data_IF_927963272078
#
_entry.id   IF_927963272078
#
_cell.length_a   1.000
_cell.length_b   1.000
_cell.length_c   1.000
_cell.angle_alpha   90.00
_cell.angle_beta   90.00
_cell.angle_gamma   90.00
#
_symmetry.space_group_name_H-M   'P 1'
#
loop_
_entity.id
_entity.type
_entity.pdbx_description
1 polymer ?
#
# COMPACT_ATOMS: atom_id res chain seq x y z
N UNK A 1 -11.98 -10.92 3.10
CA UNK A 1 -11.66 -11.01 2.01
C UNK A 1 -11.16 -11.83 0.93
N UNK A 2 -11.81 -13.10 0.45
CA UNK A 2 -10.59 -13.97 -0.19
C UNK A 2 -11.56 -14.42 -1.67
N UNK A 3 -10.85 -14.35 -2.42
CA UNK A 3 -11.77 -15.09 -3.93
C UNK A 3 -12.58 -16.48 -3.76
N UNK A 4 -12.61 -16.92 -2.01
CA UNK A 4 -13.50 -18.01 -1.79
C UNK A 4 -14.74 -18.12 -1.82
N UNK A 5 -15.60 -19.42 -2.19
CA UNK A 5 -16.58 -19.66 -2.28
C UNK A 5 -17.70 -19.25 -0.80
N UNK A 6 -16.86 -18.68 0.26
CA UNK A 6 -18.00 -18.44 1.51
C UNK A 6 -17.43 -16.81 2.36
N UNK A 7 -17.12 -16.27 1.11
CA UNK A 7 -16.96 -14.62 1.29
C UNK A 7 -18.41 -14.04 0.79
N UNK A 8 -19.13 -13.59 1.84
CA UNK A 8 -20.29 -13.38 2.16
C UNK A 8 -20.02 -11.66 2.05
N UNK A 9 -18.94 -10.79 2.54
CA UNK A 9 -18.44 -9.52 2.94
C UNK A 9 -19.32 -8.99 1.63
N UNK A 10 -18.85 -8.54 0.28
CA UNK A 10 -19.58 -8.43 -0.29
C UNK A 10 -21.43 -7.88 -0.34
N UNK A 11 -21.97 -8.91 -0.54
CA UNK A 11 -22.84 -9.18 -0.51
C UNK A 11 -23.60 -8.28 0.57
N UNK A 12 -23.46 -8.56 1.71
CA UNK A 12 -23.80 -8.12 3.09
C UNK A 12 -23.29 -6.70 2.75
N UNK A 13 -22.81 -5.85 2.24
CA UNK A 13 -22.02 -4.90 2.54
C UNK A 13 -22.91 -4.02 0.95
N UNK A 14 -23.62 -4.57 -0.05
CA UNK A 14 -24.32 -4.35 -1.05
C UNK A 14 -25.99 -3.64 -0.36
N UNK A 15 -26.74 -4.82 1.21
CA UNK A 15 -27.73 -4.13 1.41
C UNK A 15 -27.94 -2.94 1.95
N UNK A 16 -26.66 -2.26 2.12
CA UNK A 16 -26.85 -1.10 2.37
C UNK A 16 -26.66 0.18 1.45
N UNK A 17 -27.21 1.19 1.13
CA UNK A 17 -28.04 2.32 0.54
C UNK A 17 -25.76 2.86 0.41
N UNK A 18 -25.19 2.89 -0.24
CA UNK A 18 -23.89 3.27 -1.12
C UNK A 18 -23.61 4.43 -1.99
N UNK A 19 -22.94 5.29 -1.58
CA UNK A 19 -22.39 6.33 -2.44
C UNK A 19 -21.63 6.31 -2.96
N UNK A 20 -20.30 5.25 -2.77
CA UNK A 20 -19.06 5.01 -3.39
C UNK A 20 -19.19 3.16 -3.60
N UNK A 21 -18.29 2.65 -4.12
CA UNK A 21 -18.50 0.84 -3.54
C UNK A 21 -17.38 0.53 -5.62
N UNK A 22 -15.93 -0.11 -4.19
CA UNK A 22 -15.18 -0.90 -5.69
C UNK A 22 -14.94 -2.13 -4.52
N UNK A 23 -14.34 -3.08 -5.51
CA UNK A 23 -13.98 -4.68 -4.86
C UNK A 23 -12.54 -5.03 -5.04
N UNK A 24 -11.93 -4.27 -5.87
CA UNK A 24 -10.61 -4.85 -6.02
C UNK A 24 -10.02 -3.10 -6.64
N UNK A 25 -8.75 -3.50 -6.68
CA UNK A 25 -8.03 -2.36 -7.08
C UNK A 25 -6.51 -2.96 -8.08
N UNK A 26 -5.98 -2.17 -8.87
CA UNK A 26 -4.62 -2.30 -10.21
C UNK A 26 -3.82 -2.28 -9.07
N UNK A 27 -3.17 -3.11 -8.01
CA UNK A 27 -2.37 -2.99 -7.16
C UNK A 27 -1.94 -4.06 -6.43
N UNK A 28 -0.53 -4.00 -6.05
CA UNK A 28 0.20 -6.01 -5.62
C UNK A 28 1.15 -5.44 -4.49
N UNK A 29 1.00 -5.69 -3.32
CA UNK A 29 -0.11 -7.00 -3.01
C UNK A 29 -1.59 -6.12 -2.72
N UNK A 30 -2.70 -6.52 -2.68
CA UNK A 30 -3.55 -6.21 -2.11
C UNK A 30 -4.99 -5.89 -3.17
N UNK A 31 -4.72 -6.68 -4.90
CA UNK A 31 -5.64 -6.22 -5.61
C UNK A 31 -7.14 -6.82 -5.13
N UNK A 32 -7.53 -7.81 -4.00
CA UNK A 32 -8.78 -7.73 -3.56
C UNK A 32 -9.67 -7.02 -2.21
N UNK A 33 -9.19 -5.98 -2.82
CA UNK A 33 -9.65 -4.83 -1.32
C UNK A 33 -10.81 -4.25 -1.61
N UNK A 34 -11.61 -4.10 -1.23
CA UNK A 34 -13.05 -3.38 -0.89
C UNK A 34 -12.78 -2.48 -0.04
N UNK A 35 -13.74 -1.46 -0.69
CA UNK A 35 -14.13 0.14 -0.43
C UNK A 35 -15.58 0.70 -0.29
N UNK A 36 -16.74 0.39 0.73
CA UNK A 36 -17.83 1.01 0.32
C UNK A 36 -18.14 2.38 1.52
N UNK A 37 -18.36 3.22 0.70
CA UNK A 37 -19.32 4.80 1.77
C UNK A 37 -20.60 4.34 1.84
N UNK A 38 -21.28 5.04 2.85
CA UNK A 38 -22.58 4.39 3.35
C UNK A 38 -23.22 6.14 2.76
N UNK A 39 -24.29 6.14 2.05
CA UNK A 39 -25.37 6.95 1.34
C UNK A 39 -25.82 8.11 2.40
N UNK A 40 -25.42 9.17 2.86
CA UNK A 40 -26.16 10.02 4.13
C UNK A 40 -25.51 9.96 5.42
N UNK A 41 -24.42 8.74 5.83
CA UNK A 41 -23.72 8.70 6.69
C UNK A 41 -22.14 8.98 6.34
N UNK A 42 -21.76 9.22 7.69
CA UNK A 42 -20.12 9.65 7.73
C UNK A 42 -19.02 7.99 7.78
N UNK A 43 -20.11 7.71 7.11
CA UNK A 43 -19.59 5.75 7.67
C UNK A 43 -18.51 5.40 6.35
N UNK A 44 -17.52 4.70 6.72
CA UNK A 44 -16.73 3.78 5.30
C UNK A 44 -16.24 2.02 6.19
N UNK A 45 -16.76 1.47 5.06
CA UNK A 45 -16.45 0.15 5.01
C UNK A 45 -15.21 -0.23 3.96
N UNK A 46 -14.29 -0.62 4.90
CA UNK A 46 -13.19 -1.53 4.48
C UNK A 46 -13.22 -3.08 4.28
N UNK A 47 -13.11 -3.83 2.71
CA UNK A 47 -12.67 -5.10 3.57
C UNK A 47 -10.78 -5.18 3.05
N UNK A 48 -10.23 -5.60 3.50
CA UNK A 48 -8.88 -6.42 3.42
C UNK A 48 -8.48 -7.37 2.98
N UNK A 49 -8.15 -7.72 2.54
CA UNK A 49 -7.55 -8.91 1.87
C UNK A 49 -7.38 -10.23 3.22
N UNK A 50 -7.73 -11.46 3.39
CA UNK A 50 -7.00 -12.11 4.32
C UNK A 50 -5.74 -12.91 4.53
N UNK A 51 -4.70 -12.21 3.36
CA UNK A 51 -3.10 -12.40 3.62
C UNK A 51 -3.02 -11.64 4.37
N UNK A 52 -1.59 -11.45 4.89
CA UNK A 52 -1.75 -10.74 6.44
C UNK A 52 -0.66 -9.52 5.20
N UNK A 53 -0.09 -9.57 4.64
CA UNK A 53 1.07 -8.94 3.90
C UNK A 53 -0.38 -7.99 3.27
N UNK A 54 -0.43 -8.42 2.56
CA UNK A 54 -1.70 -7.77 1.21
C UNK A 54 -2.75 -6.79 2.44
N UNK A 55 -3.11 -7.19 3.69
CA UNK A 55 -4.08 -6.28 4.94
C UNK A 55 -2.47 -5.37 5.12
N UNK A 56 -2.14 -5.43 5.28
CA UNK A 56 -1.26 -4.81 5.76
C UNK A 56 -0.81 -3.51 4.62
N UNK A 57 -0.32 -4.12 3.40
CA UNK A 57 -0.77 -3.22 2.58
C UNK A 57 -1.43 -2.31 2.33
N UNK A 58 -2.70 -2.90 2.55
CA UNK A 58 -3.98 -2.21 2.44
C UNK A 58 -4.32 -1.18 3.10
N UNK A 59 -3.93 -1.50 4.74
CA UNK A 59 -4.23 -0.82 5.47
C UNK A 59 -3.63 0.15 5.49
N UNK A 60 -2.44 0.34 5.04
CA UNK A 60 -1.35 0.93 4.98
C UNK A 60 -1.80 2.40 3.98
N UNK A 61 -1.66 2.22 2.93
CA UNK A 61 -2.26 3.11 1.87
C UNK A 61 -3.40 3.06 1.40
N UNK A 62 -4.95 2.78 2.28
CA UNK A 62 -6.18 3.14 1.65
C UNK A 62 -6.68 3.46 3.15
N UNK A 63 -6.26 2.83 4.19
CA UNK A 63 -7.23 3.06 5.00
C UNK A 63 -6.75 4.38 5.92
N UNK A 64 -5.04 4.24 6.33
CA UNK A 64 -4.51 5.26 6.79
C UNK A 64 -4.88 6.76 6.58
N UNK A 65 -4.38 6.87 4.71
CA UNK A 65 -4.93 8.02 4.25
C UNK A 65 -6.13 8.14 4.36
N UNK A 66 -7.20 7.29 4.24
CA UNK A 66 -8.83 7.88 4.28
C UNK A 66 -9.08 8.70 5.49
N UNK A 67 -8.11 7.71 6.61
CA UNK A 67 -8.73 8.59 8.70
C UNK A 67 -8.07 9.67 8.15
N UNK A 68 -6.81 9.94 7.82
CA UNK A 68 -5.68 11.22 7.76
C UNK A 68 -6.72 12.12 7.32
N UNK A 69 -7.76 11.62 6.13
CA UNK A 69 -8.31 12.74 5.38
C UNK A 69 -9.60 13.14 6.36
N UNK A 70 -10.45 12.14 6.74
CA UNK A 70 -11.30 12.49 7.75
C UNK A 70 -11.11 13.75 8.88
N UNK A 71 -9.94 12.89 9.69
CA UNK A 71 -9.55 13.97 10.69
C UNK A 71 -8.71 15.21 10.15
N UNK A 72 -8.96 15.65 8.86
CA UNK A 72 -8.84 17.12 8.59
C UNK A 72 -6.80 17.08 8.39
N UNK A 73 -6.11 16.14 8.94
CA UNK A 73 -4.63 15.88 9.00
C UNK A 73 -4.37 16.02 6.86
N UNK A 74 -3.18 16.71 7.35
CA UNK A 74 -2.15 16.67 6.05
C UNK A 74 -1.70 15.26 5.30
N UNK A 75 -1.93 14.98 4.23
CA UNK A 75 -1.46 13.72 3.37
C UNK A 75 0.06 13.37 3.53
N UNK A 76 0.94 12.32 4.06
CA UNK A 76 1.71 11.69 4.14
C UNK A 76 2.57 12.10 2.82
N UNK A 77 3.42 13.03 2.78
CA UNK A 77 4.69 12.66 1.82
C UNK A 77 5.38 12.31 2.24
N UNK A 78 5.62 11.61 0.65
CA UNK A 78 7.03 10.39 0.76
C UNK A 78 8.33 10.70 0.70
N UNK A 79 9.24 9.91 1.47
CA UNK A 79 10.35 10.11 1.29
C UNK A 79 10.97 9.88 0.10
N UNK A 80 12.11 10.44 -0.84
CA UNK A 80 12.34 10.08 -2.22
C UNK A 80 13.84 9.94 -1.51
N UNK A 81 14.07 8.13 -2.24
CA UNK A 81 15.32 7.41 -1.90
C UNK A 81 15.77 7.18 -3.43
N UNK A 82 17.06 7.14 -3.86
CA UNK A 82 18.18 6.18 -4.53
C UNK A 82 17.63 4.91 -4.52
N UNK A 83 17.27 3.96 -6.11
CA UNK A 83 17.03 2.22 -6.04
C UNK A 83 18.04 1.98 -5.52
N UNK A 84 19.12 1.06 -4.82
CA UNK A 84 20.18 1.26 -5.21
C UNK A 84 20.31 -0.77 -6.47
N UNK A 85 19.36 -1.29 -6.51
CA UNK A 85 19.04 -2.14 -7.47
C UNK A 85 17.67 -1.96 -8.49
N UNK A 86 17.78 -3.13 -9.32
CA UNK A 86 16.66 -2.74 -10.93
C UNK A 86 15.30 -3.82 -9.97
N UNK A 87 14.11 -3.26 -10.59
CA UNK A 87 13.30 -4.12 -10.39
C UNK A 87 12.20 -3.98 -11.36
N UNK A 88 11.50 -5.14 -12.05
CA UNK A 88 10.93 -5.17 -12.62
C UNK A 88 9.39 -5.93 -12.20
N UNK A 89 7.96 -5.23 -13.01
CA UNK A 89 7.18 -5.49 -12.61
C UNK A 89 5.99 -5.03 -13.86
N UNK A 90 4.70 -5.72 -13.52
CA UNK A 90 3.64 -5.28 -14.48
C UNK A 90 3.11 -4.59 -14.95
N UNK A 91 3.33 -3.55 -15.84
CA UNK A 91 2.90 -2.25 -16.40
C UNK A 91 2.23 -1.41 -15.84
N UNK A 92 0.68 -2.47 -15.45
CA UNK A 92 -1.05 -2.15 -15.62
C UNK A 92 -1.29 -2.30 -14.04
N UNK A 93 -0.14 -2.19 -12.91
CA UNK A 93 -0.22 -2.11 -11.44
C UNK A 93 0.28 -1.39 -10.84
N UNK A 94 -0.12 -0.55 -10.00
CA UNK A 94 0.83 0.29 -8.61
C UNK A 94 0.88 -0.87 -7.91
N UNK A 95 2.72 -0.94 -7.23
CA UNK A 95 2.90 -2.30 -6.54
C UNK A 95 4.00 -1.46 -5.29
N UNK A 96 3.28 -2.08 -4.30
CA UNK A 96 4.03 -1.76 -2.97
C UNK A 96 5.00 -2.52 -2.60
N UNK A 97 6.85 -2.51 -2.71
CA UNK A 97 7.27 -3.41 -2.59
C UNK A 97 7.95 -3.39 -1.02
N UNK A 98 8.36 -4.49 -0.48
CA UNK A 98 8.96 -4.24 0.41
C UNK A 98 10.54 -4.16 0.80
N UNK A 99 11.03 -2.89 1.51
CA UNK A 99 12.37 -2.70 1.15
C UNK A 99 13.24 -1.95 2.05
N UNK A 100 14.54 -1.68 2.06
CA UNK A 100 14.98 -1.99 3.22
C UNK A 100 15.73 -0.08 2.88
N UNK A 101 15.37 0.54 3.55
CA UNK A 101 16.22 2.11 3.73
C UNK A 101 17.50 1.93 4.60
N UNK A 102 18.29 2.76 3.59
CA UNK A 102 19.61 2.79 4.51
C UNK A 102 20.00 4.46 4.39
N UNK A 103 20.90 5.04 5.21
CA UNK A 103 21.35 6.66 4.57
C UNK A 103 23.20 6.10 4.48
N UNK A 104 23.53 6.66 3.92
CA UNK A 104 25.23 6.43 3.38
C UNK A 104 25.80 7.78 4.25
N UNK A 105 27.23 7.90 4.82
CA UNK A 105 28.31 8.42 5.89
C UNK A 105 27.66 9.86 4.65
N UNK A 106 27.53 10.76 3.56
CA UNK A 106 27.39 11.72 2.79
C UNK A 106 25.87 11.57 2.51
N UNK A 107 24.77 11.37 3.74
CA UNK A 107 23.87 11.80 3.82
C UNK A 107 22.61 11.01 2.70
N UNK A 108 23.44 10.69 2.11
CA UNK A 108 22.46 9.88 0.78
C UNK A 108 21.29 9.03 0.88
N UNK A 109 20.08 8.76 0.66
CA UNK A 109 19.11 7.98 1.08
C UNK A 109 19.17 6.99 -0.30
N UNK A 110 19.09 5.86 0.45
CA UNK A 110 19.48 4.59 -0.57
C UNK A 110 18.14 4.19 -0.39
N UNK A 111 17.69 2.83 -0.88
CA UNK A 111 16.45 2.29 -0.54
C UNK A 111 16.64 0.66 -1.68
N UNK A 112 16.80 0.02 -0.94
CA UNK A 112 16.89 -1.80 -1.78
C UNK A 112 15.45 -2.06 -1.69
N UNK A 113 15.29 -2.66 -2.71
CA UNK A 113 14.34 -3.74 -3.21
C UNK A 113 14.35 -5.08 -2.79
N UNK A 114 14.02 -5.87 -1.45
CA UNK A 114 14.66 -6.69 -0.96
C UNK A 114 13.70 -8.02 -2.07
N UNK A 115 14.50 -9.32 -1.98
CA UNK A 115 14.41 -10.41 -2.53
C UNK A 115 12.68 -10.90 -1.83
N UNK A 116 11.56 -12.15 -2.73
CA UNK A 116 10.44 -12.41 -1.81
C UNK A 116 9.74 -11.62 -1.72
N UNK A 117 9.45 -11.00 -2.84
CA UNK A 117 8.18 -9.93 -2.85
C UNK A 117 6.58 -10.70 -3.18
N UNK A 118 6.54 -11.88 -2.81
CA UNK A 118 5.02 -12.60 -2.68
C UNK A 118 4.76 -12.44 -1.46
N UNK A 119 3.23 -12.47 -1.75
CA UNK A 119 2.22 -11.86 -0.40
C UNK A 119 2.34 -12.65 0.81
N UNK A 120 2.94 -13.92 0.50
CA UNK A 120 3.64 -14.95 1.36
C UNK A 120 4.56 -15.29 2.11
N UNK A 121 5.49 -14.21 1.48
CA UNK A 121 7.09 -14.03 2.24
C UNK A 121 7.35 -13.51 3.31
N UNK A 122 6.83 -14.33 4.38
CA UNK A 122 6.77 -13.15 5.64
C UNK A 122 8.36 -12.73 5.94
N UNK A 123 9.42 -13.53 5.51
CA UNK A 123 10.62 -13.21 5.61
C UNK A 123 11.41 -11.68 5.82
N UNK A 124 10.75 -11.52 3.83
CA UNK A 124 11.07 -10.36 3.41
C UNK A 124 10.38 -9.27 4.42
N UNK A 125 8.98 -9.27 4.56
CA UNK A 125 8.00 -8.32 5.48
C UNK A 125 8.99 -8.21 6.79
N UNK A 126 9.26 -9.09 7.68
CA UNK A 126 9.90 -8.77 8.61
C UNK A 126 11.54 -7.97 8.68
N UNK A 127 11.96 -8.12 7.38
CA UNK A 127 13.27 -7.42 7.40
C UNK A 127 12.83 -6.34 6.29
N UNK A 128 11.98 -5.36 6.26
CA UNK A 128 11.48 -4.44 5.71
C UNK A 128 11.44 -3.41 6.62
N UNK A 129 12.41 -1.94 6.11
CA UNK A 129 11.81 -0.71 7.12
C UNK A 129 11.36 0.27 6.57
N UNK A 130 10.87 -0.11 5.03
CA UNK A 130 10.32 0.74 4.46
C UNK A 130 9.42 0.06 3.28
N UNK A 131 7.99 0.64 3.13
CA UNK A 131 7.40 0.40 1.20
C UNK A 131 8.49 1.63 0.65
N UNK A 132 8.40 0.71 -1.07
CA UNK A 132 8.54 1.71 -2.02
C UNK A 132 7.10 1.47 -2.85
N UNK A 133 6.42 2.64 -3.03
CA UNK A 133 5.66 2.56 -4.29
C UNK A 133 6.16 3.20 -5.73
N UNK A 134 5.60 1.75 -6.45
CA UNK A 134 6.10 1.61 -8.32
C UNK A 134 4.70 1.92 -8.62
N UNK A 135 4.35 3.23 -9.00
CA UNK A 135 3.58 3.40 -10.18
C UNK A 135 2.99 2.46 -11.09
N UNK A 136 1.84 2.34 -11.37
CA UNK A 136 1.33 1.92 -12.89
C UNK A 136 1.96 2.92 -13.65
N UNK A 137 1.85 2.54 -14.95
CA UNK A 137 2.58 3.10 -16.28
C UNK A 137 4.04 2.54 -16.41
N UNK A 138 4.99 2.43 -15.29
CA UNK A 138 6.19 2.23 -15.81
C UNK A 138 6.45 0.39 -15.21
N UNK A 139 7.13 -0.40 -15.92
CA UNK A 139 7.59 -1.91 -16.01
C UNK A 139 8.83 -1.98 -15.60
N UNK A 140 9.72 -1.16 -15.56
CA UNK A 140 11.23 -1.32 -15.50
C UNK A 140 12.05 0.19 -14.46
N UNK A 141 12.08 -0.71 -13.06
CA UNK A 141 13.10 0.80 -12.54
C UNK A 141 14.31 0.04 -12.35
N UNK A 142 15.52 1.01 -12.28
CA UNK A 142 16.65 0.92 -12.73
C UNK A 142 17.47 1.14 -11.77
N UNK A 143 18.40 0.64 -11.16
CA UNK A 143 19.60 1.27 -10.05
C UNK A 143 19.77 2.84 -10.73
N UNK A 144 19.46 3.63 -9.49
CA UNK A 144 19.87 5.30 -9.68
C UNK A 144 18.55 5.74 -9.79
N UNK A 145 16.94 5.31 -10.15
CA UNK A 145 16.08 5.67 -10.22
C UNK A 145 15.90 6.58 -8.55
N UNK A 146 14.85 7.66 -8.94
CA UNK A 146 14.44 7.74 -7.47
C UNK A 146 12.86 7.37 -7.41
N UNK A 147 13.12 6.93 -5.82
CA UNK A 147 11.24 6.45 -5.83
C UNK A 147 10.90 7.11 -4.75
N UNK A 148 9.24 6.84 -4.38
CA UNK A 148 8.49 7.40 -3.33
C UNK A 148 8.69 5.98 -2.24
N UNK A 149 9.05 6.59 -0.83
CA UNK A 149 9.34 5.67 0.03
C UNK A 149 8.30 6.06 1.21
N UNK A 150 7.75 5.25 2.22
CA UNK A 150 6.79 5.43 3.21
C UNK A 150 7.06 4.47 4.52
N UNK A 151 7.18 4.75 5.08
CA UNK A 151 7.05 4.45 6.63
C UNK A 151 6.11 3.34 6.62
N UNK A 152 6.35 1.96 7.08
CA UNK A 152 4.94 1.20 7.68
C UNK A 152 4.64 2.03 8.39
N UNK A 153 4.60 2.67 9.37
CA UNK A 153 3.97 3.53 10.14
C UNK A 153 4.07 4.63 9.91
N UNK A 154 2.90 5.61 10.45
CA UNK A 154 2.68 7.30 10.39
C UNK A 154 4.08 7.35 10.98
N UNK A 155 4.35 8.22 9.71
CA UNK A 155 5.56 9.04 10.34
C UNK A 155 5.67 10.26 11.46
N UNK A 156 6.35 10.61 12.14
CA UNK A 156 5.50 11.79 13.42
C UNK A 156 5.62 13.04 12.81
N UNK A 157 5.81 13.26 11.39
CA UNK A 157 5.21 14.63 10.62
C UNK A 157 3.98 14.76 10.13
N UNK A 158 3.20 14.15 10.49
CA UNK A 158 1.38 13.96 10.41
C UNK A 158 0.87 14.54 11.86
N UNK A 159 1.72 14.39 13.05
CA UNK A 159 1.14 14.97 14.21
C UNK A 159 1.26 16.19 14.95
N UNK A 160 2.49 16.57 14.39
CA UNK A 160 2.39 18.52 14.22
C UNK A 160 1.37 19.21 13.57
#
# INVERSE_FOLDING_TARGET
MSAGKFDFIPDVVKKFKLSSYFKSAAIRPGKPIMFAKIKGKEKAIFGLPGNPISSAACFRFFVIPYILNVLGLSEEKSIKANLINSFNKKKNFTRFVKSQLSTTKNGKINVEILKGQESFRIKSFVKSNIWVLLPAGKSNFKKGDIVDCFFPNLSNQNLV
#
